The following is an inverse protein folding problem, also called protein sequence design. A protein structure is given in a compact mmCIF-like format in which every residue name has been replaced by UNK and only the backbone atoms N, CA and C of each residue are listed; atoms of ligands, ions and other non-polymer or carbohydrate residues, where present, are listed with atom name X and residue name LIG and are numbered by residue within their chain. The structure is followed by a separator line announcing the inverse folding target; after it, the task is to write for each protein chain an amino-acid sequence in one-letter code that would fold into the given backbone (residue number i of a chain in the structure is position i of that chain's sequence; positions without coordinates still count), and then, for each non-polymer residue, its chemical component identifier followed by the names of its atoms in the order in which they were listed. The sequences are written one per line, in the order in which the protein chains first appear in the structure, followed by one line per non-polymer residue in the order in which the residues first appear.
data_IF_672107658547
#
_entry.id   IF_672107658547
#
_cell.length_a   1.000
_cell.length_b   1.000
_cell.length_c   1.000
_cell.angle_alpha   90.00
_cell.angle_beta   90.00
_cell.angle_gamma   90.00
#
_symmetry.space_group_name_H-M   'P 1'
#
loop_
_entity.id
_entity.type
_entity.pdbx_description
1 polymer ?
#
# COMPACT_ATOMS: atom_id res chain seq x y z
N UNK A 1 -6.86 41.89 28.07
CA UNK A 1 -5.68 41.66 27.65
C UNK A 1 -5.83 42.03 26.04
N UNK A 2 -5.74 43.10 25.14
CA UNK A 2 -5.84 43.35 24.14
C UNK A 2 -4.67 42.76 23.43
N UNK A 3 -4.58 41.25 22.33
CA UNK A 3 -3.97 40.95 21.58
C UNK A 3 -3.27 42.03 20.67
N UNK A 4 -4.32 43.29 20.25
CA UNK A 4 -3.57 44.01 19.21
C UNK A 4 -2.35 44.90 19.14
N UNK A 5 -2.24 45.38 20.60
CA UNK A 5 -1.05 46.26 20.85
C UNK A 5 0.11 45.63 20.98
N UNK A 6 0.25 44.13 21.19
CA UNK A 6 1.80 43.64 21.32
C UNK A 6 2.32 43.43 20.11
N UNK A 7 1.84 43.18 19.10
CA UNK A 7 2.41 42.47 17.74
C UNK A 7 3.30 43.93 17.47
N UNK A 8 2.62 45.14 17.44
CA UNK A 8 4.07 46.42 16.90
C UNK A 8 4.68 46.93 17.93
N UNK A 9 5.35 45.48 19.08
CA UNK A 9 6.37 45.88 19.53
C UNK A 9 7.26 45.33 19.57
N UNK A 10 7.30 44.22 18.39
CA UNK A 10 8.34 43.25 17.81
C UNK A 10 9.36 43.17 16.68
N UNK A 11 9.78 43.51 16.32
CA UNK A 11 10.75 43.18 15.59
C UNK A 11 9.85 41.88 14.32
N UNK A 12 10.19 42.45 12.80
CA UNK A 12 9.51 41.42 11.82
C UNK A 12 10.49 41.39 10.72
N UNK A 13 10.52 40.48 10.54
CA UNK A 13 11.77 39.99 9.39
C UNK A 13 10.77 39.49 8.20
N UNK A 14 11.64 39.57 6.63
CA UNK A 14 11.02 38.66 5.68
C UNK A 14 12.72 38.45 5.06
N UNK A 15 12.55 37.08 4.48
CA UNK A 15 13.42 36.43 3.59
C UNK A 15 13.19 36.76 2.38
N UNK A 16 14.13 37.20 1.51
CA UNK A 16 13.63 37.52 -0.22
C UNK A 16 15.26 36.71 -0.79
N UNK A 17 14.80 36.55 -1.73
CA UNK A 17 15.91 35.83 -2.62
C UNK A 17 16.34 37.04 -4.32
N UNK A 18 17.39 36.65 -4.61
CA UNK A 18 17.51 37.94 -6.01
C UNK A 18 16.99 37.39 -7.10
N UNK A 19 16.65 35.88 -7.32
CA UNK A 19 16.51 35.47 -8.64
C UNK A 19 15.35 34.13 -8.23
N UNK A 20 14.25 34.99 -8.34
CA UNK A 20 13.13 33.95 -7.73
C UNK A 20 12.30 33.18 -9.18
N UNK A 21 13.16 33.10 -10.43
CA UNK A 21 12.86 32.37 -11.43
C UNK A 21 13.38 30.99 -11.35
N UNK A 22 14.85 31.18 -11.38
CA UNK A 22 15.85 29.72 -10.82
C UNK A 22 15.96 29.56 -9.07
N UNK A 23 15.07 29.91 -8.44
CA UNK A 23 15.09 29.60 -7.00
C UNK A 23 13.94 29.71 -5.92
N UNK A 24 13.58 29.13 -5.47
CA UNK A 24 12.28 29.66 -4.38
C UNK A 24 12.97 29.17 -3.32
N UNK A 25 12.15 29.69 -1.85
CA UNK A 25 12.33 29.56 -0.44
C UNK A 25 11.17 28.77 -0.47
N UNK A 26 11.32 27.56 0.32
CA UNK A 26 10.59 26.85 1.33
C UNK A 26 10.29 27.17 2.50
N UNK A 27 9.10 27.20 3.14
CA UNK A 27 8.94 27.19 4.44
C UNK A 27 8.89 28.44 4.58
N UNK A 28 8.18 29.57 6.26
CA UNK A 28 8.20 30.34 6.50
C UNK A 28 8.84 31.54 5.71
N UNK A 29 8.67 31.92 4.94
CA UNK A 29 9.56 33.21 4.71
C UNK A 29 9.72 34.67 5.88
N UNK A 30 8.76 34.94 6.49
CA UNK A 30 8.59 35.75 7.78
C UNK A 30 8.50 35.10 9.22
N UNK A 31 9.25 36.01 9.99
CA UNK A 31 9.33 35.42 11.40
C UNK A 31 9.57 36.70 12.61
N UNK A 32 10.07 36.96 13.50
CA UNK A 32 9.99 37.82 14.29
C UNK A 32 10.94 37.68 14.91
N UNK A 33 11.90 38.83 15.71
CA UNK A 33 13.19 39.28 16.35
C UNK A 33 12.42 38.50 18.02
N UNK A 34 13.43 38.23 18.59
CA UNK A 34 12.91 38.16 20.48
C UNK A 34 14.12 38.71 20.94
N UNK A 35 13.94 39.82 21.68
CA UNK A 35 14.76 40.69 22.52
C UNK A 35 15.83 41.07 21.40
N UNK A 36 17.48 40.70 21.77
CA UNK A 36 18.47 41.17 20.62
C UNK A 36 18.82 40.00 19.48
N UNK A 37 17.88 38.94 19.47
CA UNK A 37 18.14 37.91 18.50
C UNK A 37 16.99 37.70 17.51
N UNK A 38 17.21 37.34 16.12
CA UNK A 38 16.43 36.41 15.10
C UNK A 38 17.16 35.35 14.78
N UNK A 39 16.11 34.30 15.38
CA UNK A 39 16.32 33.01 15.00
C UNK A 39 15.30 32.72 13.45
N UNK A 40 16.44 32.39 12.72
CA UNK A 40 15.81 32.42 11.07
C UNK A 40 14.91 31.33 11.02
N UNK A 41 13.57 31.21 10.55
CA UNK A 41 12.67 30.39 10.83
C UNK A 41 13.50 28.76 10.03
N UNK A 42 12.98 27.55 10.00
CA UNK A 42 13.40 26.62 9.31
C UNK A 42 13.14 26.74 7.97
N UNK A 43 14.12 27.16 6.38
CA UNK A 43 13.51 27.41 5.28
C UNK A 43 14.71 26.25 4.48
N UNK A 44 13.86 25.88 3.72
CA UNK A 44 14.38 25.21 2.81
C UNK A 44 14.70 25.97 1.21
N UNK A 45 15.78 26.47 0.71
CA UNK A 45 16.06 26.79 -0.66
C UNK A 45 16.40 25.53 -1.45
N UNK A 46 15.12 25.60 -2.75
CA UNK A 46 15.53 24.85 -3.65
C UNK A 46 15.82 25.65 -5.20
N UNK A 47 16.55 25.30 -5.76
CA UNK A 47 16.79 26.22 -7.27
C UNK A 47 18.13 25.12 -8.13
N UNK A 48 17.84 25.97 -9.11
CA UNK A 48 19.05 25.63 -10.45
C UNK A 48 20.15 25.77 -9.91
N UNK A 49 21.61 25.11 -9.91
CA UNK A 49 22.66 25.22 -9.41
C UNK A 49 23.20 26.98 -9.84
N UNK A 50 24.10 27.43 -9.34
CA UNK A 50 24.08 29.06 -9.19
C UNK A 50 24.99 29.87 -7.99
N UNK A 51 25.22 31.02 -7.97
CA UNK A 51 25.44 31.51 -6.85
C UNK A 51 23.91 32.52 -6.57
N UNK A 52 23.71 32.47 -5.81
CA UNK A 52 22.68 33.46 -4.98
C UNK A 52 22.81 34.20 -3.64
N UNK A 53 21.59 35.21 -4.02
CA UNK A 53 21.93 36.26 -2.83
C UNK A 53 20.31 35.96 -1.92
N UNK A 54 20.28 35.25 -0.12
CA UNK A 54 19.29 35.80 0.35
C UNK A 54 19.29 37.00 1.45
N UNK A 55 18.81 37.43 1.21
CA UNK A 55 18.25 38.81 1.38
C UNK A 55 17.62 38.96 2.85
N UNK A 56 17.97 39.16 4.17
CA UNK A 56 16.93 39.55 5.00
C UNK A 56 16.84 40.34 5.31
N UNK A 57 15.18 40.96 5.28
CA UNK A 57 15.27 42.64 5.42
C UNK A 57 13.82 42.49 6.90
N UNK A 58 14.06 43.80 7.81
CA UNK A 58 13.35 43.96 8.44
C UNK A 58 11.85 44.98 8.06
N UNK A 59 10.83 44.20 8.17
CA UNK A 59 9.93 44.82 7.98
C UNK A 59 9.55 46.32 9.23
N UNK A 60 9.78 45.59 10.72
CA UNK A 60 9.30 46.27 11.42
C UNK A 60 10.34 46.59 12.74
N UNK A 61 10.86 47.52 13.10
CA UNK A 61 11.73 47.51 14.32
C UNK A 61 10.95 47.56 15.59
N UNK A 62 9.71 47.00 15.79
CA UNK A 62 8.90 46.75 16.76
C UNK A 62 9.26 47.84 18.03
N UNK A 63 9.83 48.05 19.12
CA UNK A 63 10.33 49.44 19.94
C UNK A 63 11.65 49.64 19.72
N UNK A 64 12.06 49.10 18.87
CA UNK A 64 13.76 49.81 18.62
C UNK A 64 13.93 50.99 17.69
N UNK A 65 15.15 51.38 18.12
CA UNK A 65 15.53 52.65 16.74
C UNK A 65 15.63 52.76 15.39
N UNK A 66 14.39 53.15 14.45
CA UNK A 66 14.91 52.58 13.35
C UNK A 66 16.17 53.25 13.03
N UNK A 67 16.79 52.47 12.44
CA UNK A 67 17.61 52.28 11.81
C UNK A 67 18.23 52.59 10.10
N UNK A 68 18.93 53.13 9.47
CA UNK A 68 19.17 53.52 7.98
C UNK A 68 19.17 52.40 7.25
N UNK A 69 19.75 50.93 7.69
CA UNK A 69 20.42 49.57 6.12
C UNK A 69 19.72 48.72 7.44
N UNK A 70 18.13 48.25 7.03
CA UNK A 70 17.50 47.58 7.36
C UNK A 70 17.48 46.01 6.78
N UNK A 71 18.48 45.87 5.95
CA UNK A 71 19.05 44.67 5.20
C UNK A 71 20.23 43.96 5.43
N UNK A 72 20.23 42.39 5.42
CA UNK A 72 21.55 42.03 5.22
C UNK A 72 21.07 41.07 4.46
N UNK A 73 22.59 40.65 3.77
CA UNK A 73 22.37 39.71 2.31
C UNK A 73 23.56 38.73 3.15
N UNK A 74 23.49 37.40 2.64
CA UNK A 74 24.17 36.37 2.77
C UNK A 74 24.54 35.33 0.71
N UNK A 75 25.82 35.88 0.36
CA UNK A 75 25.80 34.76 -1.03
C UNK A 75 25.44 33.06 -0.28
N UNK A 76 24.90 32.54 -1.48
CA UNK A 76 25.26 30.86 -1.40
C UNK A 76 25.34 30.47 -2.34
N UNK A 77 26.25 29.13 -2.72
CA UNK A 77 26.17 28.68 -4.00
C UNK A 77 25.10 27.22 -3.39
N UNK A 78 24.00 26.87 -4.64
CA UNK A 78 23.67 25.96 -5.16
C UNK A 78 24.59 25.10 -5.99
N UNK A 79 25.41 23.79 -5.63
CA UNK A 79 25.98 22.90 -6.57
C UNK A 79 25.06 22.01 -7.24
N UNK A 80 25.81 21.91 -8.29
CA UNK A 80 24.79 20.52 -9.44
C UNK A 80 25.42 19.77 -8.69
N UNK A 81 23.63 18.45 -8.79
CA UNK A 81 23.41 17.13 -8.63
C UNK A 81 23.92 16.47 -9.01
N UNK A 82 24.94 15.51 -8.22
CA UNK A 82 26.46 14.51 -8.60
C UNK A 82 25.06 13.24 -9.01
N UNK A 83 24.82 13.58 -10.46
CA UNK A 83 23.71 12.40 -10.57
C UNK A 83 24.70 10.79 -10.09
N UNK A 84 25.74 10.66 -10.43
CA UNK A 84 26.36 9.52 -11.38
C UNK A 84 27.86 9.19 -9.80
N UNK A 85 27.93 9.58 -8.54
CA UNK A 85 28.83 9.54 -7.80
C UNK A 85 28.68 8.30 -7.37
N UNK A 86 29.77 7.42 -7.44
CA UNK A 86 29.51 6.31 -7.05
C UNK A 86 29.08 5.71 -5.74
N UNK A 87 29.05 6.80 -4.41
CA UNK A 87 29.45 6.22 -3.15
C UNK A 87 27.73 6.09 -2.35
N UNK A 88 26.82 7.58 -4.03
CA UNK A 88 25.60 7.53 -3.05
C UNK A 88 24.87 7.85 -4.02
N UNK A 89 23.35 7.13 -4.29
CA UNK A 89 22.50 7.58 -5.15
C UNK A 89 21.88 8.71 -5.22
N UNK A 90 21.66 9.76 -5.94
CA UNK A 90 20.92 11.10 -5.75
C UNK A 90 19.92 11.07 -6.71
N UNK A 91 19.01 11.59 -7.10
CA UNK A 91 17.62 12.00 -7.36
C UNK A 91 17.67 13.37 -7.54
N UNK A 92 17.52 13.32 -8.79
CA UNK A 92 16.89 14.53 -9.18
C UNK A 92 15.35 14.67 -9.87
N UNK A 93 14.71 15.57 -9.02
CA UNK A 93 12.99 15.36 -9.14
C UNK A 93 12.13 16.25 -8.48
N UNK A 94 11.59 16.85 -8.87
CA UNK A 94 10.64 17.41 -8.42
C UNK A 94 9.33 17.24 -7.74
N UNK A 95 9.86 17.30 -6.25
CA UNK A 95 9.10 17.03 -4.97
C UNK A 95 8.17 17.39 -4.21
N UNK A 96 8.60 18.90 -4.87
CA UNK A 96 7.45 20.21 -3.75
C UNK A 96 6.53 20.82 -5.30
N UNK A 97 6.08 20.25 -6.66
CA UNK A 97 5.66 20.41 -7.61
C UNK A 97 5.33 22.17 -7.96
N UNK A 98 6.72 22.51 -7.80
CA UNK A 98 6.49 24.01 -7.81
C UNK A 98 7.58 24.41 -9.12
N UNK A 99 7.85 23.18 -10.08
CA UNK A 99 8.72 23.24 -11.28
C UNK A 99 10.12 23.31 -11.32
N UNK A 100 10.55 23.58 -9.80
CA UNK A 100 12.11 23.57 -9.44
C UNK A 100 12.55 21.86 -9.25
N UNK A 101 13.74 21.10 -9.58
CA UNK A 101 14.15 20.05 -9.39
C UNK A 101 14.90 19.74 -7.95
N UNK A 102 14.65 18.95 -6.92
CA UNK A 102 15.41 19.07 -5.80
C UNK A 102 16.46 17.57 -6.07
N UNK A 103 17.48 17.81 -5.23
CA UNK A 103 18.43 16.75 -5.61
C UNK A 103 18.54 16.41 -4.35
N UNK A 104 18.37 15.00 -4.05
CA UNK A 104 18.22 14.42 -2.53
C UNK A 104 18.34 13.01 -2.57
N UNK A 105 18.55 12.36 -1.56
CA UNK A 105 18.97 11.02 -1.56
C UNK A 105 17.39 10.63 -0.67
N UNK A 106 16.74 9.71 -1.64
CA UNK A 106 15.63 8.94 -1.25
C UNK A 106 15.58 8.27 0.14
N UNK A 107 14.65 8.83 0.73
CA UNK A 107 14.70 8.19 2.29
C UNK A 107 13.16 7.38 2.36
N UNK A 108 13.14 6.39 2.81
CA UNK A 108 11.97 5.24 2.77
C UNK A 108 11.69 5.21 4.76
N UNK A 109 10.82 5.71 5.32
CA UNK A 109 10.22 6.02 6.42
C UNK A 109 10.02 4.63 6.78
N UNK A 110 9.15 3.68 6.22
CA UNK A 110 9.46 2.24 6.35
C UNK A 110 10.35 1.83 4.93
N UNK A 111 10.90 0.46 5.46
CA UNK A 111 11.50 -0.62 5.03
C UNK A 111 10.68 -0.80 3.94
N UNK A 112 12.12 -1.03 2.83
CA UNK A 112 11.45 -1.48 1.42
C UNK A 112 11.66 -2.98 1.84
N UNK A 113 12.39 -3.90 3.03
CA UNK A 113 12.29 -5.25 3.27
C UNK A 113 13.62 -5.72 2.15
N UNK A 114 13.71 -6.75 1.14
CA UNK A 114 14.42 -6.93 0.21
C UNK A 114 14.28 -5.63 -1.14
N UNK A 115 13.72 -4.91 -0.94
CA UNK A 115 13.36 -4.27 -2.52
C UNK A 115 14.56 -2.79 -1.71
N UNK A 116 13.93 -1.87 -2.94
CA UNK A 116 15.62 -1.09 -3.06
C UNK A 116 14.73 0.58 -3.00
N UNK A 117 14.97 1.42 -2.08
CA UNK A 117 14.37 2.53 -1.88
C UNK A 117 14.71 3.40 -3.20
N UNK A 118 13.54 3.96 -4.18
CA UNK A 118 13.90 4.51 -5.30
C UNK A 118 13.09 6.09 -5.72
N UNK A 119 12.95 6.24 -4.32
CA UNK A 119 11.76 7.51 -4.36
C UNK A 119 11.38 7.58 -2.48
N UNK A 120 10.97 8.91 -2.18
CA UNK A 120 10.49 8.86 -1.08
C UNK A 120 9.36 8.47 -0.65
N UNK A 121 9.65 7.34 0.14
CA UNK A 121 8.67 5.75 0.54
C UNK A 121 8.18 5.16 -0.71
N UNK A 122 9.13 5.26 -2.02
CA UNK A 122 8.50 4.82 -3.25
C UNK A 122 9.69 3.27 -3.01
N UNK A 123 9.22 1.87 -2.96
CA UNK A 123 10.07 1.27 -2.75
C UNK A 123 10.02 -0.26 -4.32
N UNK A 124 11.27 -0.39 -4.88
CA UNK A 124 11.46 -0.75 -6.33
C UNK A 124 11.15 -2.03 -5.91
N UNK A 125 10.35 -2.95 -6.26
CA UNK A 125 10.25 -4.48 -5.91
C UNK A 125 10.69 -5.49 -6.46
N UNK A 126 11.18 -5.11 -8.31
CA UNK A 126 11.20 -5.50 -9.09
C UNK A 126 12.24 -7.50 -8.71
N UNK A 127 13.49 -7.00 -8.07
CA UNK A 127 14.37 -7.96 -8.47
C UNK A 127 13.56 -8.42 -6.96
N UNK A 128 12.85 -8.59 -5.87
CA UNK A 128 12.44 -9.48 -5.13
C UNK A 128 11.25 -10.69 -5.62
N UNK A 129 10.62 -11.41 -4.43
CA UNK A 129 9.43 -12.39 -4.87
C UNK A 129 8.21 -11.72 -4.21
N UNK A 130 8.47 -10.66 -3.26
CA UNK A 130 7.48 -9.67 -3.09
C UNK A 130 6.94 -8.61 -3.58
N UNK A 131 5.96 -8.56 -3.63
CA UNK A 131 4.71 -7.40 -4.19
C UNK A 131 4.19 -6.52 -2.92
N UNK A 132 3.61 -4.89 -3.05
CA UNK A 132 3.14 -3.85 -2.51
C UNK A 132 3.78 -2.87 -2.63
N UNK A 133 3.65 -1.79 -1.93
CA UNK A 133 4.10 -0.43 -1.54
C UNK A 133 5.47 -0.81 -0.87
N UNK A 134 5.35 -1.90 -0.09
CA UNK A 134 6.68 -1.75 0.48
C UNK A 134 7.34 -3.25 0.32
N UNK A 135 7.05 -3.68 -0.76
CA UNK A 135 7.85 -4.82 -1.04
C UNK A 135 7.74 -6.14 0.31
N UNK A 136 6.57 -6.08 0.49
CA UNK A 136 6.17 -6.86 2.04
C UNK A 136 4.88 -8.16 1.45
N UNK A 137 4.06 -7.66 0.22
CA UNK A 137 3.21 -8.62 0.36
C UNK A 137 3.50 -9.82 -0.44
N UNK A 138 3.85 -11.03 -0.27
CA UNK A 138 3.33 -12.08 -1.05
C UNK A 138 2.67 -12.03 -2.36
N UNK A 139 3.20 -12.34 -3.81
CA UNK A 139 2.52 -12.54 -5.01
C UNK A 139 1.61 -13.42 -4.39
N UNK A 140 0.62 -13.11 -4.91
CA UNK A 140 -0.97 -13.63 -5.37
C UNK A 140 -0.47 -14.55 -5.86
N UNK A 141 -0.81 -16.20 -5.74
CA UNK A 141 -0.86 -17.38 -6.56
C UNK A 141 -1.28 -17.29 -7.74
N UNK A 142 -1.11 -17.16 -9.01
CA UNK A 142 -1.68 -16.95 -10.50
C UNK A 142 -2.00 -18.63 -10.76
N UNK A 143 -3.37 -18.55 -10.82
CA UNK A 143 -4.11 -19.54 -11.01
C UNK A 143 -3.47 -20.31 -12.34
N UNK A 144 -3.21 -21.50 -12.39
CA UNK A 144 -2.50 -22.58 -13.90
C UNK A 144 -3.96 -22.73 -14.10
N UNK A 145 -4.59 -22.53 -15.39
CA UNK A 145 -5.61 -22.60 -15.72
C UNK A 145 -5.95 -23.93 -16.17
N UNK A 146 -4.69 -24.82 -16.72
CA UNK A 146 -4.73 -26.10 -17.21
C UNK A 146 -4.82 -26.95 -16.00
N UNK A 147 -4.57 -26.83 -14.69
CA UNK A 147 -4.47 -27.22 -13.60
C UNK A 147 -5.84 -27.38 -13.27
N UNK A 148 -6.87 -26.23 -12.99
CA UNK A 148 -8.20 -26.02 -12.42
C UNK A 148 -9.02 -26.75 -13.98
N UNK A 149 -8.72 -26.41 -15.10
CA UNK A 149 -9.59 -27.53 -15.88
C UNK A 149 -9.85 -28.67 -16.09
N UNK A 150 -8.55 -29.57 -15.27
CA UNK A 150 -8.05 -30.96 -15.05
C UNK A 150 -8.70 -31.26 -13.56
N UNK A 151 -8.84 -30.39 -12.52
CA UNK A 151 -9.86 -30.90 -11.50
C UNK A 151 -11.06 -30.91 -12.22
N UNK A 152 -11.82 -29.87 -12.56
CA UNK A 152 -13.25 -29.40 -12.94
C UNK A 152 -13.37 -30.89 -13.96
N UNK A 153 -12.61 -31.30 -14.53
CA UNK A 153 -12.80 -32.28 -15.32
C UNK A 153 -12.77 -33.96 -14.72
N UNK A 154 -12.48 -33.97 -13.66
CA UNK A 154 -12.13 -34.93 -12.70
C UNK A 154 -13.90 -34.88 -11.85
N UNK A 155 -13.33 -33.79 -11.65
CA UNK A 155 -15.25 -33.74 -10.69
C UNK A 155 -16.59 -34.26 -11.34
N UNK A 156 -16.87 -33.35 -12.66
CA UNK A 156 -17.76 -34.02 -13.39
C UNK A 156 -17.76 -35.51 -13.45
N UNK A 157 -16.66 -36.01 -14.25
CA UNK A 157 -16.33 -37.47 -14.25
C UNK A 157 -17.21 -38.22 -12.99
N UNK A 158 -16.86 -38.12 -11.66
CA UNK A 158 -16.88 -38.53 -10.60
C UNK A 158 -18.77 -38.34 -10.01
N UNK A 159 -19.27 -37.39 -10.51
CA UNK A 159 -20.33 -37.02 -10.42
C UNK A 159 -21.57 -37.98 -11.33
N UNK A 160 -20.79 -37.76 -12.76
CA UNK A 160 -21.72 -38.80 -13.47
C UNK A 160 -21.37 -40.40 -13.17
N UNK A 161 -20.48 -40.75 -12.42
CA UNK A 161 -20.30 -41.97 -12.25
C UNK A 161 -21.29 -42.35 -11.05
N UNK A 162 -20.90 -40.94 -10.07
CA UNK A 162 -21.94 -41.48 -8.99
C UNK A 162 -23.35 -41.75 -9.26
N UNK A 163 -23.91 -40.82 -9.88
CA UNK A 163 -25.32 -40.87 -10.68
C UNK A 163 -25.92 -42.53 -11.27
N UNK A 164 -24.94 -43.04 -12.22
CA UNK A 164 -24.62 -44.41 -12.29
C UNK A 164 -24.73 -45.49 -11.51
N UNK A 165 -24.14 -45.12 -10.24
CA UNK A 165 -24.05 -46.18 -9.20
C UNK A 165 -25.37 -45.68 -8.47
N UNK A 166 -26.20 -44.71 -8.09
CA UNK A 166 -27.42 -44.66 -7.71
C UNK A 166 -28.26 -45.10 -8.59
N UNK A 167 -28.13 -45.07 -9.40
CA UNK A 167 -29.37 -45.70 -10.62
C UNK A 167 -29.77 -47.24 -10.42
N UNK A 168 -27.75 -48.00 -10.70
CA UNK A 168 -27.75 -48.63 -10.75
C UNK A 168 -28.48 -49.68 -9.65
N UNK A 169 -27.87 -49.15 -8.69
CA UNK A 169 -28.48 -49.60 -6.95
C UNK A 169 -30.03 -49.45 -6.78
N UNK A 170 -30.80 -48.33 -7.64
CA UNK A 170 -32.19 -48.19 -7.58
C UNK A 170 -32.82 -49.19 -8.65
N UNK A 171 -32.02 -50.08 -9.58
CA UNK A 171 -32.89 -51.01 -10.34
C UNK A 171 -32.57 -52.42 -9.31
N UNK A 172 -31.20 -52.48 -8.86
CA UNK A 172 -31.23 -53.77 -8.12
C UNK A 172 -31.13 -53.95 -6.68
N UNK A 173 -32.22 -52.87 -6.18
CA UNK A 173 -32.71 -52.80 -4.58
C UNK A 173 -33.12 -54.03 -4.29
N UNK A 174 -33.57 -54.96 -4.98
CA UNK A 174 -33.70 -56.22 -4.49
C UNK A 174 -32.87 -57.51 -4.35
N UNK A 175 -31.86 -56.93 -4.45
CA UNK A 175 -30.41 -58.32 -4.37
C UNK A 175 -30.37 -58.48 -3.09
N UNK A 176 -29.85 -59.39 -2.58
CA UNK A 176 -29.86 -59.81 -0.81
C UNK A 176 -28.58 -58.75 -0.78
N UNK A 177 -27.71 -58.86 -1.61
CA UNK A 177 -26.72 -57.95 -1.13
C UNK A 177 -26.33 -56.85 -1.09
N UNK A 178 -27.29 -55.84 -1.75
CA UNK A 178 -27.83 -54.72 -1.75
C UNK A 178 -28.49 -54.23 -0.22
N UNK A 179 -29.55 -55.35 -0.24
CA UNK A 179 -30.67 -55.06 0.72
C UNK A 179 -29.76 -55.19 2.57
N UNK A 180 -28.61 -56.20 2.18
CA UNK A 180 -28.17 -56.29 3.39
C UNK A 180 -27.02 -55.03 3.69
N UNK A 181 -26.77 -54.36 2.60
CA UNK A 181 -25.62 -53.20 3.08
C UNK A 181 -26.33 -51.88 3.84
N UNK A 182 -27.61 -52.25 3.86
CA UNK A 182 -28.67 -51.07 4.19
C UNK A 182 -28.60 -49.23 2.73
N UNK A 183 -29.58 -49.96 1.82
CA UNK A 183 -29.68 -49.23 0.86
C UNK A 183 -29.67 -47.30 0.86
N UNK A 184 -30.53 -46.80 1.82
CA UNK A 184 -30.54 -46.09 2.34
C UNK A 184 -29.60 -45.22 2.62
N UNK A 185 -29.02 -46.30 3.43
CA UNK A 185 -27.93 -45.54 3.89
C UNK A 185 -26.67 -44.91 2.76
N UNK A 186 -26.30 -46.00 1.94
CA UNK A 186 -25.20 -45.58 0.35
C UNK A 186 -26.09 -45.09 -0.35
N UNK A 187 -27.14 -44.35 -0.30
CA UNK A 187 -27.78 -43.36 -1.41
C UNK A 187 -27.22 -42.24 -0.35
N UNK A 188 -27.38 -42.24 1.18
CA UNK A 188 -26.94 -40.84 1.79
C UNK A 188 -25.41 -40.67 1.01
N UNK A 189 -24.89 -41.47 1.61
CA UNK A 189 -23.15 -41.11 0.69
C UNK A 189 -22.73 -40.97 -0.39
N UNK A 190 -23.68 -41.66 -1.62
CA UNK A 190 -23.19 -41.06 -2.97
C UNK A 190 -23.62 -39.35 -2.97
N UNK A 191 -24.91 -39.24 -2.19
CA UNK A 191 -25.48 -37.90 -2.38
C UNK A 191 -24.23 -36.95 -1.53
N UNK A 192 -23.87 -37.29 -0.28
CA UNK A 192 -23.04 -36.44 0.15
C UNK A 192 -21.57 -36.25 -0.60
N UNK A 193 -21.60 -37.53 -1.44
CA UNK A 193 -20.26 -37.34 -2.39
C UNK A 193 -20.32 -36.63 -3.14
N UNK A 194 -21.31 -36.32 -3.99
CA UNK A 194 -21.65 -35.18 -5.63
C UNK A 194 -21.71 -34.20 -5.09
N UNK A 195 -22.44 -33.93 -3.22
CA UNK A 195 -22.32 -32.29 -2.67
C UNK A 195 -20.83 -32.11 -2.22
N UNK A 196 -20.00 -33.17 -2.27
CA UNK A 196 -18.58 -32.41 -2.08
C UNK A 196 -18.18 -31.92 -3.39
N UNK A 197 -18.19 -33.16 -4.38
CA UNK A 197 -17.30 -32.86 -5.69
C UNK A 197 -18.06 -31.59 -6.19
N UNK A 198 -19.62 -31.21 -6.19
CA UNK A 198 -19.84 -29.35 -6.49
C UNK A 198 -19.12 -28.76 -5.94
N UNK A 199 -18.90 -29.00 -4.48
CA UNK A 199 -18.46 -28.02 -3.67
C UNK A 199 -16.65 -27.67 -4.76
N UNK A 200 -16.43 -28.51 -4.82
CA UNK A 200 -14.94 -28.57 -5.30
C UNK A 200 -14.52 -28.01 -6.59
N UNK A 201 -16.32 -27.80 -7.12
CA UNK A 201 -16.11 -27.25 -8.40
C UNK A 201 -16.29 -25.47 -8.38
N UNK A 202 -17.23 -25.34 -7.36
CA UNK A 202 -17.47 -23.99 -6.89
C UNK A 202 -16.12 -23.29 -6.29
N UNK A 203 -15.43 -23.78 -5.76
CA UNK A 203 -14.22 -23.53 -5.27
C UNK A 203 -12.91 -23.30 -6.19
N UNK A 204 -13.25 -23.71 -7.40
CA UNK A 204 -12.33 -23.53 -8.75
C UNK A 204 -12.96 -22.11 -9.38
N UNK A 205 -14.33 -22.36 -9.70
CA UNK A 205 -14.78 -21.42 -10.19
C UNK A 205 -14.77 -20.34 -10.00
N UNK A 206 -14.73 -19.06 -10.77
CA UNK A 206 -14.24 -17.34 -10.73
C UNK A 206 -15.14 -17.02 -8.96
N UNK A 207 -14.80 -16.36 -8.06
CA UNK A 207 -15.38 -15.95 -7.07
C UNK A 207 -16.50 -14.79 -7.47
N UNK A 208 -17.42 -15.28 -7.91
CA UNK A 208 -18.74 -14.18 -8.32
C UNK A 208 -19.11 -14.16 -6.35
N UNK A 209 -19.94 -13.13 -6.35
CA UNK A 209 -20.78 -12.78 -5.30
C UNK A 209 -21.65 -14.06 -4.80
N UNK A 210 -22.82 -14.77 -5.56
CA UNK A 210 -23.07 -15.90 -5.51
C UNK A 210 -22.41 -17.13 -5.15
N UNK A 211 -21.46 -17.44 -5.87
CA UNK A 211 -20.44 -18.26 -5.86
C UNK A 211 -19.95 -18.49 -4.16
N UNK A 212 -19.62 -17.11 -3.52
CA UNK A 212 -19.34 -16.99 -2.28
C UNK A 212 -20.50 -17.54 -1.27
N UNK A 213 -21.65 -16.77 -1.30
CA UNK A 213 -22.79 -17.28 -0.71
C UNK A 213 -22.96 -19.05 -0.81
N UNK A 214 -22.95 -19.59 -1.77
CA UNK A 214 -23.12 -21.02 -2.19
C UNK A 214 -22.31 -21.81 -1.78
N UNK A 215 -20.58 -21.09 -1.68
CA UNK A 215 -19.38 -22.01 -1.44
C UNK A 215 -19.73 -21.76 0.91
N UNK A 216 -20.31 -20.75 0.89
CA UNK A 216 -20.47 -21.17 2.51
C UNK A 216 -21.69 -21.32 2.88
N UNK A 217 -22.68 -21.28 2.31
CA UNK A 217 -24.08 -22.67 2.25
C UNK A 217 -23.57 -24.42 2.72
N UNK A 218 -23.01 -24.59 1.47
CA UNK A 218 -22.21 -25.61 1.16
C UNK A 218 -21.09 -26.02 2.43
N UNK A 219 -20.13 -25.21 2.92
CA UNK A 219 -19.03 -25.76 3.69
C UNK A 219 -20.06 -25.48 5.26
N UNK A 220 -21.25 -24.77 5.66
CA UNK A 220 -21.59 -25.13 6.60
C UNK A 220 -22.65 -26.75 6.64
N UNK A 221 -22.73 -27.23 5.63
CA UNK A 221 -23.88 -28.37 5.55
C UNK A 221 -22.96 -29.60 5.51
N UNK A 222 -21.70 -29.51 4.79
CA UNK A 222 -20.81 -30.29 4.88
C UNK A 222 -19.83 -30.74 6.57
N UNK A 223 -19.96 -29.65 7.00
CA UNK A 223 -19.19 -29.25 8.47
C UNK A 223 -20.13 -29.95 9.11
N UNK A 224 -21.05 -29.71 9.10
CA UNK A 224 -22.58 -30.19 10.21
C UNK A 224 -22.41 -31.79 9.93
N UNK A 225 -22.27 -32.71 9.11
CA UNK A 225 -22.45 -33.78 8.40
C UNK A 225 -21.13 -34.45 9.32
N UNK A 226 -19.82 -33.95 9.64
CA UNK A 226 -18.98 -34.50 10.17
C UNK A 226 -18.49 -34.67 11.80
N UNK A 227 -19.17 -32.99 11.99
CA UNK A 227 -19.28 -32.96 13.55
C UNK A 227 -20.03 -33.46 14.25
N UNK A 228 -21.52 -33.66 13.97
CA UNK A 228 -22.60 -34.38 14.29
C UNK A 228 -22.06 -36.23 14.57
N UNK A 229 -21.32 -36.75 14.02
CA UNK A 229 -21.25 -37.98 14.21
C UNK A 229 -20.18 -38.29 15.33
N UNK A 230 -19.02 -37.49 15.26
CA UNK A 230 -17.86 -37.66 16.16
C UNK A 230 -18.62 -37.29 18.03
N UNK A 231 -19.51 -36.40 17.95
CA UNK A 231 -20.02 -36.40 19.29
C UNK A 231 -21.05 -37.48 19.71
N UNK A 232 -21.30 -38.37 19.61
CA UNK A 232 -21.97 -39.37 20.33
C UNK A 232 -21.59 -40.71 20.58
N UNK A 233 -19.75 -40.79 20.35
CA UNK A 233 -19.56 -41.99 21.03
C UNK A 233 -18.26 -41.63 22.04
N UNK A 234 -18.33 -40.06 22.91
CA UNK A 234 -17.37 -39.77 23.78
C UNK A 234 -18.64 -38.90 25.26
#
# INVERSE_FOLDING_TARGET
MNSDDDIERIPIYTLEINDTLNTKILGSKYGYCYLDSCRISKVRIVGNPGVYTLMFKLLSFGNLLKFNNSMSSFEFEILPCPINNASKYYILQDIENINLKSCYVPICDKSCNKGKCIGNNICNCTDTSLKGRYCNEYPKLKHIFVIDKTFITIALLLILLSFGLMYGMYFKKDNKYIKGGGYDFLFIILTGAILSYFYCILLIESRTEFGCYATLLIKNLLHLNICNNFNKNY
#
